data_IF_370590220280
#
_entry.id   IF_370590220280
#
_cell.length_a   1.000
_cell.length_b   1.000
_cell.length_c   1.000
_cell.angle_alpha   90.00
_cell.angle_beta   90.00
_cell.angle_gamma   90.00
#
_symmetry.space_group_name_H-M   'P 1'
#
loop_
_entity.id
_entity.type
_entity.pdbx_description
1 polymer ?
#
# COMPACT_ATOMS: atom_id res chain seq x y z
N UNK A 1 -1.39 14.51 -16.74
CA UNK A 1 -2.28 15.73 -16.85
C UNK A 1 -3.01 15.92 -15.10
N UNK A 2 -2.87 16.99 -14.97
CA UNK A 2 -3.33 17.22 -13.12
C UNK A 2 -4.87 17.87 -13.53
N UNK A 3 -5.46 17.05 -12.47
CA UNK A 3 -6.88 17.52 -12.02
C UNK A 3 -7.35 18.88 -12.01
N UNK A 4 -8.01 19.55 -12.67
CA UNK A 4 -9.25 20.94 -12.20
C UNK A 4 -9.34 21.10 -10.75
N UNK A 5 -8.61 22.08 -9.89
CA UNK A 5 -9.37 22.30 -8.97
C UNK A 5 -9.11 23.40 -8.35
N UNK A 6 -9.85 24.37 -7.28
CA UNK A 6 -8.90 25.88 -6.73
C UNK A 6 -8.58 25.74 -5.07
N UNK A 7 -8.41 24.06 -4.77
CA UNK A 7 -7.50 24.14 -3.41
C UNK A 7 -6.48 22.92 -3.93
N UNK A 8 -5.33 23.64 -3.72
CA UNK A 8 -4.12 22.89 -3.75
C UNK A 8 -3.07 22.36 -2.54
N UNK A 9 -2.59 21.18 -2.57
CA UNK A 9 -2.18 20.72 -1.36
C UNK A 9 -0.35 21.05 -1.48
N UNK A 10 -0.42 20.90 -0.38
CA UNK A 10 1.07 21.81 -0.16
C UNK A 10 1.97 20.80 0.32
N UNK A 11 1.11 19.11 0.53
CA UNK A 11 2.12 18.43 0.68
C UNK A 11 2.72 18.14 2.64
N UNK A 12 3.72 17.07 3.36
CA UNK A 12 3.77 17.78 4.60
C UNK A 12 4.73 19.19 4.90
N UNK A 13 5.74 19.05 4.10
CA UNK A 13 6.42 20.58 4.75
C UNK A 13 5.93 21.66 4.42
N UNK A 14 4.23 21.62 3.96
CA UNK A 14 3.41 22.86 3.69
C UNK A 14 2.10 22.35 4.82
N UNK A 15 2.63 21.26 6.06
CA UNK A 15 1.51 20.81 6.64
C UNK A 15 0.33 20.19 5.95
N UNK A 16 -0.09 20.01 4.92
CA UNK A 16 -0.60 19.39 4.00
C UNK A 16 -1.27 18.24 4.30
N UNK A 17 -1.84 17.35 4.34
CA UNK A 17 -1.54 15.58 4.41
C UNK A 17 -1.78 15.32 2.23
N UNK A 18 -1.86 16.04 1.66
CA UNK A 18 -1.34 15.61 0.48
C UNK A 18 -0.84 16.68 -0.03
N UNK A 19 0.37 16.10 -1.65
CA UNK A 19 0.31 17.14 -2.04
C UNK A 19 -0.15 17.44 -3.87
N UNK A 20 -1.49 16.88 -3.78
CA UNK A 20 -2.17 17.19 -5.30
C UNK A 20 -2.98 17.72 -5.29
N UNK A 21 -3.84 17.91 -6.21
CA UNK A 21 -5.17 19.13 -6.58
C UNK A 21 -6.01 17.99 -6.04
N UNK A 22 -6.39 18.41 -5.44
CA UNK A 22 -8.10 18.44 -4.17
C UNK A 22 -9.02 17.77 -5.67
N UNK A 23 -9.30 17.12 -5.65
CA UNK A 23 -10.46 16.51 -6.19
C UNK A 23 -11.15 15.32 -5.79
N UNK A 24 -12.18 15.13 -6.47
CA UNK A 24 -13.29 13.70 -5.97
C UNK A 24 -12.88 12.58 -4.95
N UNK A 25 -11.91 12.15 -5.52
CA UNK A 25 -11.32 11.26 -4.65
C UNK A 25 -10.54 11.53 -3.67
N UNK A 26 -10.87 12.34 -3.31
CA UNK A 26 -10.76 13.00 -2.08
C UNK A 26 -11.44 13.38 -1.09
N UNK A 27 -12.70 12.75 -1.15
CA UNK A 27 -14.12 12.65 -0.55
C UNK A 27 -14.93 11.48 -0.82
N UNK A 28 -14.21 10.74 -0.88
CA UNK A 28 -14.45 9.12 -1.03
C UNK A 28 -13.30 8.10 -0.45
N UNK A 29 -14.06 7.56 0.17
CA UNK A 29 -13.21 6.63 0.88
C UNK A 29 -13.05 5.10 0.00
N UNK A 30 -12.49 4.68 -0.38
CA UNK A 30 -12.46 3.10 -0.74
C UNK A 30 -12.89 2.15 -0.19
N UNK A 31 -13.83 1.23 0.16
CA UNK A 31 -13.99 0.07 0.31
C UNK A 31 -13.67 -1.12 -0.49
N UNK A 32 -12.28 -1.66 -0.04
CA UNK A 32 -11.57 -3.09 -0.56
C UNK A 32 -12.54 -4.27 -0.15
N UNK A 33 -12.65 -4.99 -1.47
CA UNK A 33 -13.43 -6.18 -0.96
C UNK A 33 -12.48 -6.91 -0.89
N UNK A 34 -11.92 -8.15 -0.38
CA UNK A 34 -10.87 -9.30 -0.30
C UNK A 34 -11.54 -11.00 -0.09
N UNK A 35 -11.81 -11.52 -0.99
CA UNK A 35 -12.11 -12.99 -0.95
C UNK A 35 -10.86 -14.08 -0.45
N UNK A 36 -10.89 -14.91 0.55
CA UNK A 36 -9.90 -16.03 0.15
C UNK A 36 -9.32 -16.52 -0.73
N UNK A 37 -8.05 -16.27 -1.59
CA UNK A 37 -7.58 -17.12 -2.74
C UNK A 37 -6.99 -17.90 -1.98
N UNK A 38 -6.64 -19.51 -3.01
CA UNK A 38 -5.46 -20.41 -2.63
C UNK A 38 -4.40 -19.87 -1.99
N UNK A 39 -3.76 -21.05 -1.40
CA UNK A 39 -2.27 -20.39 -0.57
C UNK A 39 -1.59 -21.09 -1.35
N UNK A 40 -0.40 -20.18 -1.92
CA UNK A 40 0.26 -19.90 -3.43
C UNK A 40 1.71 -19.07 -2.28
N UNK A 41 2.09 -19.81 -1.37
CA UNK A 41 3.37 -19.30 -0.94
C UNK A 41 4.69 -20.12 -0.80
N UNK A 42 5.60 -20.13 -1.23
CA UNK A 42 7.08 -21.10 -1.66
C UNK A 42 7.10 -21.78 0.16
N UNK A 43 7.98 -22.69 -0.16
CA UNK A 43 8.25 -23.10 1.17
C UNK A 43 9.64 -22.55 1.97
N UNK A 44 9.75 -22.05 2.76
CA UNK A 44 10.69 -21.67 3.83
C UNK A 44 12.00 -21.96 3.30
N UNK A 45 12.50 -23.14 2.75
CA UNK A 45 13.07 -23.66 2.02
C UNK A 45 13.53 -23.01 1.00
N UNK A 46 12.85 -22.74 0.46
CA UNK A 46 12.74 -22.35 -1.14
C UNK A 46 13.05 -20.43 -0.64
N UNK A 47 12.32 -20.33 0.39
CA UNK A 47 12.01 -18.77 0.38
C UNK A 47 13.95 -18.31 0.96
N UNK A 48 14.23 -18.72 1.98
CA UNK A 48 15.58 -18.78 2.60
C UNK A 48 16.82 -19.18 2.21
N UNK A 49 16.97 -20.27 1.44
CA UNK A 49 17.78 -21.15 0.77
C UNK A 49 18.71 -21.55 2.10
N UNK A 50 20.27 -21.11 1.78
CA UNK A 50 21.27 -21.34 2.55
C UNK A 50 21.02 -20.94 3.89
N UNK A 51 20.37 -20.06 4.37
CA UNK A 51 19.51 -19.15 5.09
C UNK A 51 18.71 -20.19 5.63
N UNK A 52 18.08 -20.98 5.25
CA UNK A 52 16.78 -21.66 6.14
C UNK A 52 17.98 -22.89 7.47
N UNK A 53 17.11 -21.90 8.68
CA UNK A 53 17.42 -22.95 9.56
C UNK A 53 16.11 -23.33 9.79
N UNK A 54 15.82 -25.13 9.97
CA UNK A 54 14.60 -25.39 10.32
C UNK A 54 14.38 -25.33 12.20
N UNK A 55 15.27 -25.35 12.54
CA UNK A 55 15.24 -25.10 14.76
C UNK A 55 14.84 -23.50 14.59
N UNK A 56 14.85 -22.65 13.54
CA UNK A 56 14.07 -21.11 14.08
C UNK A 56 12.43 -21.14 13.29
N UNK A 57 11.92 -22.48 12.75
CA UNK A 57 10.56 -21.94 12.30
C UNK A 57 9.27 -22.34 13.38
N UNK A 58 10.12 -21.65 14.94
CA UNK A 58 9.06 -21.52 16.42
C UNK A 58 8.30 -20.67 16.33
#
# INVERSE_FOLDING_TARGET
RMPMTSSLGCGTWGGNIVSENVHLKHYLNTTWVSSPIPEDKPSDAELFGEFYDPALEA
#
